data_IF_407525173299
#
_entry.id   IF_407525173299
#
_cell.length_a   1.000
_cell.length_b   1.000
_cell.length_c   1.000
_cell.angle_alpha   90.00
_cell.angle_beta   90.00
_cell.angle_gamma   90.00
#
_symmetry.space_group_name_H-M   'P 1'
#
loop_
_entity.id
_entity.type
_entity.pdbx_description
1 polymer ?
#
# COMPACT_ATOMS: atom_id res chain seq x y z
N UNK A 1 14.58 -49.34 -2.54
CA UNK A 1 14.43 -48.22 -3.13
C UNK A 1 14.24 -47.03 -2.32
N UNK A 2 15.54 -46.34 -2.44
CA UNK A 2 15.58 -45.53 -2.22
C UNK A 2 15.26 -43.87 -2.08
N UNK A 3 14.56 -43.32 -1.45
CA UNK A 3 13.93 -41.92 -1.64
C UNK A 3 14.91 -41.17 -1.86
N UNK A 4 15.76 -40.73 -3.11
CA UNK A 4 16.97 -39.37 -3.42
C UNK A 4 16.10 -38.47 -2.73
N UNK A 5 16.50 -37.50 -2.02
CA UNK A 5 16.29 -36.18 -1.92
C UNK A 5 16.41 -35.29 -3.04
N UNK A 6 15.05 -34.68 -3.43
CA UNK A 6 15.09 -33.70 -3.94
C UNK A 6 14.96 -32.52 -3.24
N UNK A 7 16.28 -32.25 -2.48
CA UNK A 7 16.88 -30.93 -1.76
C UNK A 7 15.53 -29.47 -2.57
N UNK A 8 14.75 -28.92 -2.16
CA UNK A 8 14.45 -27.96 -3.21
C UNK A 8 15.38 -26.95 -2.97
N UNK A 9 16.45 -26.74 -2.50
CA UNK A 9 17.26 -25.86 -2.08
C UNK A 9 18.23 -25.43 -3.13
N UNK A 10 17.96 -24.49 -3.99
CA UNK A 10 19.19 -24.16 -4.69
C UNK A 10 20.80 -24.00 -4.17
N UNK A 11 21.67 -24.87 -4.47
CA UNK A 11 22.98 -24.48 -3.78
C UNK A 11 23.09 -23.37 -4.16
N UNK A 12 24.04 -22.70 -3.00
CA UNK A 12 25.16 -21.16 -3.23
C UNK A 12 25.61 -20.89 -4.20
N UNK A 13 26.09 -22.14 -5.19
CA UNK A 13 26.83 -21.53 -6.03
C UNK A 13 25.43 -21.07 -7.66
N UNK A 14 24.50 -21.71 -7.28
CA UNK A 14 23.12 -21.59 -8.12
C UNK A 14 22.29 -20.37 -7.74
N UNK A 15 22.84 -19.78 -6.62
CA UNK A 15 22.25 -18.52 -5.99
C UNK A 15 22.78 -17.38 -6.80
N UNK A 16 24.26 -17.62 -7.19
CA UNK A 16 25.08 -16.67 -7.37
C UNK A 16 25.05 -16.04 -8.84
N UNK A 17 24.09 -17.07 -9.79
CA UNK A 17 24.46 -17.04 -11.00
C UNK A 17 23.21 -17.01 -11.77
N UNK A 18 21.76 -16.44 -10.73
CA UNK A 18 20.36 -16.27 -11.07
C UNK A 18 19.96 -15.37 -11.77
N UNK A 19 19.51 -14.88 -13.10
CA UNK A 19 19.58 -14.00 -13.72
C UNK A 19 18.36 -13.15 -13.62
N UNK A 20 18.92 -11.62 -13.21
CA UNK A 20 18.21 -10.87 -13.37
C UNK A 20 16.61 -10.93 -13.62
N UNK A 21 15.48 -11.10 -12.86
CA UNK A 21 14.10 -11.72 -13.05
C UNK A 21 13.21 -10.02 -12.93
N UNK A 22 12.69 -9.55 -14.12
CA UNK A 22 12.20 -8.16 -13.88
C UNK A 22 10.79 -8.15 -13.43
N UNK A 23 10.29 -9.57 -13.56
CA UNK A 23 8.84 -9.61 -12.93
C UNK A 23 9.03 -9.76 -11.31
N UNK A 24 10.35 -10.76 -10.77
CA UNK A 24 10.32 -10.15 -9.28
C UNK A 24 10.83 -9.15 -8.77
N UNK A 25 11.65 -8.27 -9.60
CA UNK A 25 12.01 -6.78 -9.15
C UNK A 25 10.55 -5.96 -9.26
N UNK A 26 9.60 -6.05 -10.45
CA UNK A 26 8.39 -5.44 -10.70
C UNK A 26 7.44 -5.53 -8.88
N UNK A 27 7.47 -7.17 -8.66
CA UNK A 27 6.69 -7.16 -7.46
C UNK A 27 7.48 -6.39 -5.78
N UNK A 28 8.66 -6.72 -5.79
CA UNK A 28 9.55 -6.17 -5.03
C UNK A 28 9.66 -4.62 -4.70
N UNK A 29 9.19 -3.73 -6.03
CA UNK A 29 9.45 -2.67 -6.22
C UNK A 29 7.83 -1.89 -5.43
N UNK A 30 6.69 -3.02 -6.06
CA UNK A 30 5.34 -2.77 -5.64
C UNK A 30 5.67 -2.69 -4.18
N UNK A 31 6.17 -3.77 -3.49
CA UNK A 31 5.28 -3.88 -1.89
C UNK A 31 6.42 -3.12 -1.06
N UNK A 32 8.33 -2.89 -1.73
CA UNK A 32 8.68 -1.70 -0.78
C UNK A 32 8.11 -0.49 -0.81
N UNK A 33 7.40 0.20 -2.30
CA UNK A 33 7.12 1.67 -2.27
C UNK A 33 5.65 1.68 -1.82
N UNK A 34 5.12 0.74 -1.61
CA UNK A 34 3.44 0.82 -0.79
C UNK A 34 4.46 0.95 0.65
N UNK A 35 5.26 -0.04 1.26
CA UNK A 35 5.41 0.00 2.06
C UNK A 35 5.81 1.68 2.99
N UNK A 36 6.85 2.26 2.21
CA UNK A 36 7.16 3.20 2.41
C UNK A 36 5.86 4.57 2.21
N UNK A 37 4.98 4.41 1.00
CA UNK A 37 3.91 5.18 1.11
C UNK A 37 2.73 5.18 2.55
N UNK A 38 2.60 3.99 2.83
CA UNK A 38 1.84 3.71 4.33
C UNK A 38 2.56 4.67 5.29
N UNK A 39 4.26 4.51 5.79
CA UNK A 39 4.93 5.20 6.70
C UNK A 39 4.80 6.70 6.48
N UNK A 40 4.94 7.14 5.39
CA UNK A 40 5.00 8.56 4.86
C UNK A 40 3.82 9.16 4.96
N UNK A 41 2.64 8.33 4.87
CA UNK A 41 0.98 9.07 4.73
C UNK A 41 0.95 9.15 6.23
N UNK A 42 0.74 8.05 6.94
CA UNK A 42 1.30 7.94 8.23
C UNK A 42 2.17 9.36 9.00
N UNK A 43 3.05 9.63 8.98
CA UNK A 43 3.65 10.45 9.32
C UNK A 43 3.28 12.20 8.84
N UNK A 44 2.91 12.05 7.75
CA UNK A 44 1.66 14.00 6.74
C UNK A 44 0.49 13.54 7.78
N UNK A 45 -0.34 12.82 8.07
CA UNK A 45 -1.54 12.97 8.95
C UNK A 45 -0.96 13.50 10.11
N UNK A 46 -0.26 12.49 11.08
CA UNK A 46 0.17 13.14 12.82
C UNK A 46 0.96 13.96 12.38
N UNK A 47 1.37 14.72 11.70
CA UNK A 47 2.16 16.40 11.44
C UNK A 47 0.97 16.93 11.70
N UNK A 48 1.04 18.24 12.16
CA UNK A 48 0.62 19.35 12.88
C UNK A 48 0.63 20.47 11.70
N UNK A 49 -0.86 21.13 11.54
CA UNK A 49 -1.20 21.93 10.69
C UNK A 49 0.59 22.65 10.21
N UNK A 50 0.31 23.75 8.32
CA UNK A 50 1.59 23.77 7.96
C UNK A 50 2.70 25.09 8.96
N UNK A 51 1.84 26.06 9.52
CA UNK A 51 2.37 26.96 10.36
C UNK A 51 2.82 26.29 12.01
N UNK A 52 1.40 25.59 12.34
CA UNK A 52 2.15 24.99 13.78
C UNK A 52 3.52 24.20 13.66
N UNK A 53 3.86 23.30 12.68
CA UNK A 53 4.66 22.27 12.62
C UNK A 53 6.51 23.17 11.98
N UNK A 54 5.94 24.49 11.47
CA UNK A 54 7.15 25.76 12.29
C UNK A 54 7.55 26.02 12.53
N UNK A 55 6.84 26.45 13.75
CA UNK A 55 6.71 26.84 14.82
C UNK A 55 7.15 26.28 16.28
N UNK A 56 7.14 24.84 16.21
CA UNK A 56 6.87 23.91 17.06
C UNK A 56 8.34 23.03 16.01
N UNK A 57 9.16 23.49 15.92
CA UNK A 57 10.00 23.15 15.14
C UNK A 57 9.90 21.98 14.59
N UNK A 58 8.63 20.91 14.24
CA UNK A 58 8.42 19.49 14.57
C UNK A 58 8.93 18.78 13.74
N UNK A 59 9.36 17.73 14.20
CA UNK A 59 10.01 16.57 13.59
C UNK A 59 10.02 15.23 13.99
N UNK A 60 10.26 14.31 12.72
CA UNK A 60 9.61 13.12 13.01
C UNK A 60 10.58 12.18 12.68
N UNK A 61 11.58 11.52 13.03
CA UNK A 61 12.54 10.64 12.67
C UNK A 61 13.81 11.54 12.03
N UNK A 62 13.82 13.07 12.77
CA UNK A 62 14.61 13.82 11.82
C UNK A 62 14.52 14.30 11.17
N UNK A 63 13.32 14.37 10.07
CA UNK A 63 12.35 14.79 9.35
C UNK A 63 11.58 16.23 9.59
N UNK A 64 11.53 17.22 8.85
CA UNK A 64 10.33 17.92 8.98
C UNK A 64 9.01 17.46 8.22
N UNK A 65 7.73 18.10 8.48
CA UNK A 65 6.53 17.75 7.64
C UNK A 65 6.93 17.95 6.54
N UNK A 66 7.22 19.10 5.87
CA UNK A 66 7.29 19.22 4.64
C UNK A 66 8.57 18.44 3.47
N UNK A 67 9.05 17.70 4.29
CA UNK A 67 9.94 16.50 3.91
C UNK A 67 9.31 15.22 3.81
N UNK A 68 8.54 14.69 4.68
CA UNK A 68 7.79 13.93 4.87
C UNK A 68 6.78 13.83 3.60
N UNK A 69 6.18 15.24 3.12
CA UNK A 69 5.16 15.28 2.52
C UNK A 69 5.91 15.51 0.93
N UNK A 70 7.19 15.74 1.03
CA UNK A 70 8.15 15.48 -0.41
C UNK A 70 8.09 13.69 -0.69
N UNK A 71 8.67 13.27 0.39
CA UNK A 71 8.98 11.76 0.34
C UNK A 71 7.76 11.24 0.13
N UNK A 72 7.09 11.41 0.46
CA UNK A 72 5.49 10.87 0.33
C UNK A 72 5.14 10.97 -1.13
N UNK A 73 5.29 12.26 -1.77
CA UNK A 73 4.57 12.65 -3.07
C UNK A 73 5.50 12.13 -4.57
N UNK A 74 6.78 12.19 -3.98
CA UNK A 74 8.02 11.24 -4.86
C UNK A 74 7.51 9.74 -5.16
N UNK A 75 7.86 9.26 -3.75
CA UNK A 75 7.29 7.64 -3.56
C UNK A 75 5.78 7.23 -4.31
N UNK A 76 4.86 8.35 -4.52
CA UNK A 76 3.63 7.98 -4.83
C UNK A 76 3.69 7.91 -5.94
N UNK A 77 4.68 8.67 -6.66
CA UNK A 77 5.08 8.48 -8.43
C UNK A 77 5.56 7.31 -8.44
N UNK A 78 6.69 6.99 -7.88
CA UNK A 78 7.37 5.86 -8.02
C UNK A 78 6.35 4.76 -7.60
N UNK A 79 5.38 4.45 -6.79
CA UNK A 79 4.36 3.25 -6.86
C UNK A 79 3.98 3.19 -8.07
N UNK A 80 3.17 4.16 -8.88
CA UNK A 80 2.46 4.20 -9.96
C UNK A 80 3.18 4.15 -11.42
N UNK A 81 4.07 4.02 -11.24
CA UNK A 81 5.02 3.88 -12.12
C UNK A 81 5.28 2.48 -12.26
N UNK A 82 5.46 2.12 -10.86
CA UNK A 82 6.09 0.53 -10.82
C UNK A 82 5.17 -0.70 -10.65
N UNK A 83 4.19 -0.02 -10.14
CA UNK A 83 2.16 -0.73 -10.24
C UNK A 83 1.82 -0.97 -11.78
N UNK A 84 2.43 0.35 -12.67
CA UNK A 84 1.61 0.26 -13.85
C UNK A 84 2.97 -0.67 -14.78
N UNK A 85 4.13 -1.24 -14.41
CA UNK A 85 5.33 -2.02 -14.70
C UNK A 85 4.37 -3.41 -14.55
N UNK A 86 4.44 -3.64 -13.39
CA UNK A 86 3.90 -4.57 -12.85
C UNK A 86 2.61 -5.06 -13.40
N UNK A 87 1.60 -4.53 -13.54
CA UNK A 87 0.42 -5.05 -14.45
C UNK A 87 0.39 -5.34 -15.48
N UNK A 88 1.62 -4.25 -16.39
CA UNK A 88 1.65 -5.11 -17.76
C UNK A 88 2.60 -5.98 -17.76
N UNK A 89 3.07 -6.51 -16.97
CA UNK A 89 4.74 -7.69 -16.69
C UNK A 89 3.32 -9.17 -16.22
N UNK A 90 2.44 -8.54 -15.96
CA UNK A 90 1.41 -9.51 -15.07
C UNK A 90 0.36 -10.13 -15.77
N UNK A 91 -0.13 -8.93 -16.87
CA UNK A 91 -1.15 -8.54 -17.64
C UNK A 91 -1.91 -10.28 -18.31
N UNK A 92 -1.40 -11.14 -18.42
CA UNK A 92 -1.75 -12.49 -18.86
C UNK A 92 -2.79 -13.35 -17.41
N UNK A 93 -2.41 -13.10 -16.52
CA UNK A 93 -1.95 -13.88 -15.29
C UNK A 93 -3.67 -13.02 -14.97
N UNK A 94 -3.65 -11.91 -14.94
CA UNK A 94 -4.64 -10.44 -14.29
C UNK A 94 -5.53 -10.66 -15.04
N UNK A 95 -5.67 -10.66 -16.44
CA UNK A 95 -6.63 -11.45 -17.44
C UNK A 95 -7.15 -12.58 -17.52
N UNK A 96 -6.68 -13.96 -17.06
CA UNK A 96 -7.00 -14.95 -16.93
C UNK A 96 -7.64 -15.27 -15.75
N UNK A 97 -6.90 -14.70 -14.68
CA UNK A 97 -7.81 -14.11 -12.92
C UNK A 97 -9.12 -13.52 -13.22
N UNK A 98 -9.24 -12.21 -14.28
CA UNK A 98 -10.44 -11.51 -14.09
C UNK A 98 -11.54 -12.44 -14.93
N UNK A 99 -10.83 -12.95 -15.93
CA UNK A 99 -11.81 -13.80 -16.84
C UNK A 99 -12.53 -15.53 -16.26
N UNK A 100 -11.58 -15.88 -15.64
CA UNK A 100 -11.98 -17.26 -14.48
C UNK A 100 -12.31 -16.41 -13.37
N UNK A 101 -12.26 -15.05 -12.54
CA UNK A 101 -12.83 -14.79 -11.51
C UNK A 101 -14.14 -14.39 -12.43
N UNK A 102 -14.59 -13.53 -13.65
CA UNK A 102 -16.12 -13.30 -13.79
C UNK A 102 -16.58 -14.29 -13.94
N UNK A 103 -16.59 -15.85 -14.18
CA UNK A 103 -17.06 -16.79 -14.47
C UNK A 103 -17.38 -17.09 -12.84
N UNK A 104 -16.45 -17.44 -11.90
CA UNK A 104 -16.68 -17.50 -10.13
C UNK A 104 -16.96 -16.33 -9.20
N UNK A 105 -16.99 -15.36 -9.66
CA UNK A 105 -17.59 -14.15 -9.06
C UNK A 105 -18.78 -13.70 -9.57
N UNK A 106 -19.28 -14.00 -10.26
CA UNK A 106 -20.59 -14.07 -11.17
C UNK A 106 -21.17 -15.84 -10.02
N UNK A 107 -20.58 -16.04 -9.31
CA UNK A 107 -21.09 -17.31 -8.21
C UNK A 107 -21.08 -16.80 -7.05
N UNK A 108 -20.15 -16.02 -6.78
CA UNK A 108 -19.81 -15.15 -5.26
C UNK A 108 -20.05 -13.77 -5.55
N UNK A 109 -21.47 -13.12 -6.31
CA UNK A 109 -22.12 -12.03 -6.52
C UNK A 109 -22.51 -11.56 -5.19
N UNK A 110 -22.52 -12.29 -4.07
CA UNK A 110 -23.20 -11.59 -3.08
C UNK A 110 -21.76 -11.15 -2.03
N UNK A 111 -20.66 -11.51 -2.12
CA UNK A 111 -19.18 -11.50 -1.74
C UNK A 111 -19.00 -10.00 -2.30
N UNK A 112 -19.23 -10.21 -3.22
CA UNK A 112 -18.43 -9.43 -4.55
C UNK A 112 -19.56 -7.79 -3.98
N UNK A 113 -20.89 -8.25 -4.03
CA UNK A 113 -21.69 -7.21 -3.62
C UNK A 113 -21.57 -6.42 -2.33
N UNK A 114 -21.34 -7.17 -0.93
CA UNK A 114 -20.79 -7.08 0.23
C UNK A 114 -19.61 -5.97 0.35
N UNK A 115 -18.34 -6.88 -1.07
CA UNK A 115 -17.26 -6.01 -1.07
C UNK A 115 -17.13 -4.40 -0.77
N UNK A 116 -18.06 -4.51 -2.51
CA UNK A 116 -18.82 -3.18 -2.77
C UNK A 116 -19.58 -1.89 -2.10
N UNK A 117 -20.41 -3.21 -1.30
CA UNK A 117 -21.04 -2.31 -0.79
C UNK A 117 -20.41 -1.51 1.02
N UNK A 118 -19.33 -2.57 1.11
CA UNK A 118 -18.44 -2.20 1.91
C UNK A 118 -18.01 -0.43 1.92
N UNK A 119 -17.04 -1.20 0.51
CA UNK A 119 -15.90 0.20 0.28
C UNK A 119 -17.14 1.30 -0.17
N UNK A 120 -17.96 1.44 -0.62
CA UNK A 120 -19.01 2.40 -0.82
C UNK A 120 -19.63 3.09 0.23
N UNK A 121 -20.25 1.79 1.10
CA UNK A 121 -20.35 2.86 2.50
C UNK A 121 -19.16 3.63 3.05
N UNK A 122 -18.21 3.02 3.09
CA UNK A 122 -17.06 4.30 3.59
C UNK A 122 -16.44 5.43 2.61
N UNK A 123 -17.14 5.16 1.85
CA UNK A 123 -16.78 6.52 0.55
C UNK A 123 -18.09 7.53 0.79
N UNK A 124 -19.40 6.69 1.43
CA UNK A 124 -20.50 7.61 1.54
C UNK A 124 -20.76 7.84 2.86
N UNK A 125 -20.64 7.25 3.85
CA UNK A 125 -20.05 7.86 5.44
C UNK A 125 -18.76 9.15 5.24
N UNK A 126 -17.92 8.88 4.88
CA UNK A 126 -16.68 9.47 4.48
C UNK A 126 -16.95 10.78 4.15
N UNK A 127 -18.14 11.15 3.09
CA UNK A 127 -18.07 12.19 1.97
C UNK A 127 -19.37 13.22 3.16
N UNK A 128 -20.34 12.25 4.11
CA UNK A 128 -21.18 12.66 5.01
C UNK A 128 -21.17 12.91 6.52
N UNK A 129 -20.12 12.53 6.65
CA UNK A 129 -18.78 12.56 7.70
C UNK A 129 -19.80 11.84 9.10
N UNK A 130 -20.50 10.98 8.82
CA UNK A 130 -21.06 10.34 9.87
C UNK A 130 -19.93 9.15 10.87
N UNK A 131 -19.94 8.89 11.94
CA UNK A 131 -19.68 8.28 12.51
C UNK A 131 -19.34 6.63 11.94
N UNK A 132 -18.25 5.75 11.97
CA UNK A 132 -16.99 6.33 13.15
C UNK A 132 -16.00 6.93 12.11
N UNK A 133 -16.32 7.24 10.83
CA UNK A 133 -15.53 8.30 10.28
C UNK A 133 -15.17 9.67 11.05
N UNK A 134 -16.01 10.41 11.84
CA UNK A 134 -15.85 11.58 12.48
C UNK A 134 -15.28 10.94 14.13
N UNK A 135 -15.35 10.23 13.95
CA UNK A 135 -14.47 9.43 15.91
C UNK A 135 -12.81 8.69 14.99
N UNK A 136 -12.58 9.06 13.52
CA UNK A 136 -11.05 9.40 13.33
C UNK A 136 -10.13 10.97 13.32
N UNK A 137 -11.21 11.36 12.48
CA UNK A 137 -11.46 13.19 12.71
C UNK A 137 -11.08 13.52 13.99
N UNK A 138 -11.72 13.23 15.53
CA UNK A 138 -11.62 13.65 16.02
C UNK A 138 -10.44 12.75 17.50
N UNK A 139 -9.85 11.56 16.84
CA UNK A 139 -8.77 10.75 17.45
C UNK A 139 -7.70 11.85 16.58
N UNK A 140 -7.61 11.79 15.12
CA UNK A 140 -6.43 13.07 14.71
C UNK A 140 -6.48 14.20 15.32
N UNK A 141 -7.13 14.85 15.37
CA UNK A 141 -7.59 16.11 16.51
C UNK A 141 -7.01 16.13 17.75
N UNK A 142 -7.63 14.88 18.07
CA UNK A 142 -6.60 15.03 19.79
C UNK A 142 -5.07 15.01 19.64
N UNK A 143 -4.75 14.18 18.37
CA UNK A 143 -3.21 13.74 18.47
C UNK A 143 -2.57 15.40 18.11
N UNK A 144 -3.46 15.93 17.35
CA UNK A 144 -3.14 17.18 16.83
C UNK A 144 -2.95 18.24 17.70
N UNK A 145 -4.06 18.59 18.88
CA UNK A 145 -3.78 19.04 20.06
C UNK A 145 -3.56 18.98 21.33
N UNK A 146 -2.65 17.62 21.23
CA UNK A 146 -1.83 17.20 22.12
C UNK A 146 -2.31 17.13 23.74
N UNK A 147 -3.03 16.64 23.41
CA UNK A 147 -3.77 16.04 25.05
C UNK A 147 -4.04 16.77 26.28
N UNK A 148 -4.73 18.10 25.85
CA UNK A 148 -4.94 18.89 27.14
C UNK A 148 -6.62 18.92 27.31
#
# INVERSE_FOLDING_TARGET
>A
MSHSDQDPCPTPAARKQAPFSPRAAAVFLVGLSFLVMVVSGLAVTVAPAGRLARELDWSLLGLGRTQWELLHLSMGLLFIGAGGWHIWLHWPVIRNLLWSAAARTLCHRRELALAVGLVGGVIVLAILWWPPVSWLDSLAAWFRTGGR
#
